data_IF_714475448994
#
_entry.id   IF_714475448994
#
_cell.length_a   1.000
_cell.length_b   1.000
_cell.length_c   1.000
_cell.angle_alpha   90.00
_cell.angle_beta   90.00
_cell.angle_gamma   90.00
#
_symmetry.space_group_name_H-M   'P 1'
#
loop_
_entity.id
_entity.type
_entity.pdbx_description
1 polymer ?
#
# COMPACT_ATOMS: atom_id res chain seq x y z
N UNK A 1 -42.20 -60.96 -13.87
CA UNK A 1 -41.82 -59.70 -12.18
C UNK A 1 -41.28 -61.14 -10.79
N UNK A 2 -40.23 -60.86 -10.79
CA UNK A 2 -39.66 -61.22 -9.20
C UNK A 2 -37.97 -60.75 -9.68
N UNK A 3 -37.40 -60.16 -9.54
CA UNK A 3 -35.79 -59.91 -8.94
C UNK A 3 -35.76 -60.50 -7.59
N UNK A 4 -34.92 -61.40 -7.39
CA UNK A 4 -34.12 -61.79 -6.51
C UNK A 4 -32.93 -60.86 -5.55
N UNK A 5 -32.82 -60.81 -4.61
CA UNK A 5 -32.06 -59.54 -3.86
C UNK A 5 -30.45 -60.14 -3.91
N UNK A 6 -29.46 -59.24 -3.90
CA UNK A 6 -28.17 -59.35 -4.18
C UNK A 6 -27.74 -59.54 -2.70
N UNK A 7 -27.04 -60.82 -2.24
CA UNK A 7 -26.47 -61.15 -0.95
C UNK A 7 -25.11 -59.87 -1.03
N UNK A 8 -24.69 -58.94 -0.38
CA UNK A 8 -23.37 -58.48 0.21
C UNK A 8 -22.52 -58.97 0.73
N UNK A 9 -21.62 -59.36 0.11
CA UNK A 9 -20.17 -59.82 0.82
C UNK A 9 -19.54 -59.13 0.97
N UNK A 10 -19.23 -58.62 2.47
CA UNK A 10 -17.88 -57.47 2.91
C UNK A 10 -16.59 -58.70 2.88
N UNK A 11 -15.31 -57.80 1.78
CA UNK A 11 -14.35 -58.31 1.87
C UNK A 11 -13.63 -57.48 3.21
N UNK A 12 -13.36 -58.11 3.98
CA UNK A 12 -12.53 -57.72 5.16
C UNK A 12 -10.72 -57.71 4.39
N UNK A 13 -10.12 -56.67 4.21
CA UNK A 13 -8.82 -56.84 3.83
C UNK A 13 -7.92 -57.07 4.85
N UNK A 14 -7.33 -57.74 5.14
CA UNK A 14 -6.29 -57.71 6.27
C UNK A 14 -4.97 -57.18 5.62
N UNK A 15 -4.10 -56.38 6.95
CA UNK A 15 -3.07 -55.68 6.82
C UNK A 15 -1.66 -56.81 6.92
N UNK A 16 -1.33 -57.36 5.42
CA UNK A 16 -0.47 -57.67 5.10
C UNK A 16 -0.04 -57.09 3.89
N UNK A 17 0.73 -55.70 2.87
CA UNK A 17 1.59 -56.01 2.21
C UNK A 17 2.11 -55.00 2.11
N UNK A 18 3.44 -54.96 3.17
CA UNK A 18 4.82 -54.25 3.34
C UNK A 18 5.69 -54.85 2.16
N UNK A 19 6.96 -54.27 1.86
CA UNK A 19 7.80 -54.80 1.02
C UNK A 19 7.41 -54.12 -0.54
N UNK A 20 8.41 -53.37 -0.99
CA UNK A 20 9.84 -52.82 -1.03
C UNK A 20 9.31 -51.57 -1.99
N UNK A 21 9.93 -50.56 -1.82
CA UNK A 21 11.36 -50.09 -2.27
C UNK A 21 12.26 -49.10 -1.86
N UNK A 22 13.69 -49.20 -0.99
CA UNK A 22 14.27 -48.22 -0.71
C UNK A 22 15.43 -47.98 -1.39
N UNK A 23 15.47 -46.56 -1.71
CA UNK A 23 16.61 -46.23 -2.12
C UNK A 23 16.77 -44.22 -2.05
N UNK A 24 18.27 -44.21 -1.20
CA UNK A 24 18.61 -42.59 -1.38
C UNK A 24 18.57 -41.12 -1.98
N UNK A 25 18.05 -40.26 -1.67
CA UNK A 25 18.69 -38.96 -2.18
C UNK A 25 19.64 -38.08 -1.07
N UNK A 26 21.10 -38.45 -1.23
CA UNK A 26 21.52 -37.48 -0.70
C UNK A 26 21.41 -36.50 -1.84
N UNK A 27 21.69 -35.05 -1.02
CA UNK A 27 22.30 -34.08 -1.90
C UNK A 27 22.34 -33.38 -3.49
N UNK A 28 21.24 -32.49 -3.73
CA UNK A 28 21.49 -31.22 -4.81
C UNK A 28 20.83 -29.58 -4.13
N UNK A 29 21.76 -29.10 -3.75
CA UNK A 29 21.49 -27.46 -3.72
C UNK A 29 22.04 -26.87 -5.08
N UNK A 30 20.84 -26.55 -5.82
CA UNK A 30 21.30 -25.74 -6.97
C UNK A 30 21.32 -24.30 -6.11
N UNK A 31 22.84 -23.55 -6.24
CA UNK A 31 23.60 -22.59 -6.57
C UNK A 31 22.16 -21.20 -7.11
N UNK A 32 22.73 -20.40 -6.79
CA UNK A 32 21.74 -18.92 -6.25
C UNK A 32 22.21 -18.52 -8.02
N UNK A 33 21.47 -18.31 -8.33
CA UNK A 33 20.86 -18.15 -10.15
C UNK A 33 21.26 -15.87 -9.18
N UNK A 34 21.94 -15.53 -10.30
CA UNK A 34 22.08 -14.23 -10.36
C UNK A 34 20.36 -13.87 -10.93
N UNK A 35 20.09 -12.56 -10.68
CA UNK A 35 18.82 -11.91 -10.78
C UNK A 35 18.39 -11.67 -12.39
N UNK A 36 17.64 -12.26 -12.87
CA UNK A 36 17.56 -11.62 -14.55
C UNK A 36 18.08 -11.15 -15.19
N UNK A 37 18.61 -10.30 -16.36
CA UNK A 37 18.71 -9.16 -16.65
C UNK A 37 17.47 -8.23 -16.95
N UNK A 38 16.84 -7.35 -16.87
CA UNK A 38 15.90 -6.75 -17.11
C UNK A 38 15.89 -7.01 -18.66
N UNK A 39 15.03 -6.84 -19.47
CA UNK A 39 14.30 -7.13 -20.96
C UNK A 39 14.82 -5.58 -21.32
N UNK A 40 15.64 -5.68 -22.51
CA UNK A 40 16.20 -4.77 -23.36
C UNK A 40 14.79 -4.25 -23.75
N UNK A 41 14.68 -2.69 -23.74
CA UNK A 41 13.71 -2.19 -24.28
C UNK A 41 13.47 -2.52 -25.83
N UNK A 42 12.08 -2.43 -26.10
CA UNK A 42 11.92 -3.20 -27.47
C UNK A 42 11.57 -1.56 -28.55
N UNK A 43 11.79 -2.13 -29.76
CA UNK A 43 12.03 -1.02 -30.54
C UNK A 43 10.54 -0.45 -30.56
N UNK A 44 10.38 1.16 -29.87
CA UNK A 44 8.77 1.26 -29.82
C UNK A 44 8.58 1.77 -28.31
N UNK A 45 9.44 1.66 -27.65
CA UNK A 45 9.24 1.89 -26.23
C UNK A 45 9.89 3.51 -26.34
N UNK A 46 9.29 4.16 -25.47
CA UNK A 46 9.73 5.70 -25.00
C UNK A 46 10.77 5.75 -23.88
N UNK A 47 12.03 6.28 -24.72
CA UNK A 47 13.03 6.30 -23.65
C UNK A 47 12.56 6.92 -22.23
N UNK A 48 13.13 6.70 -21.17
CA UNK A 48 12.63 7.48 -19.63
C UNK A 48 13.77 8.13 -19.94
N UNK A 49 13.74 10.28 -19.83
CA UNK A 49 14.38 10.86 -19.49
C UNK A 49 14.77 10.87 -18.14
N UNK A 50 14.46 10.60 -17.13
CA UNK A 50 14.67 10.23 -15.88
C UNK A 50 15.06 8.72 -15.05
N UNK A 51 14.92 8.08 -16.24
CA UNK A 51 15.13 6.20 -15.65
C UNK A 51 16.84 6.31 -15.52
N UNK A 52 17.53 5.04 -14.74
CA UNK A 52 18.71 4.74 -14.95
C UNK A 52 19.05 4.68 -15.95
N UNK A 53 20.70 5.30 -16.73
CA UNK A 53 20.98 4.74 -18.04
C UNK A 53 21.41 3.88 -17.70
N UNK A 54 21.35 2.70 -19.15
CA UNK A 54 22.38 1.72 -18.63
C UNK A 54 23.54 1.64 -18.93
N UNK A 55 24.31 0.99 -18.30
CA UNK A 55 25.17 1.03 -18.28
C UNK A 55 26.11 0.22 -19.07
N UNK A 56 25.95 0.52 -20.62
CA UNK A 56 26.49 0.02 -21.41
C UNK A 56 28.28 -0.61 -21.16
N UNK A 57 28.62 -1.65 -22.35
CA UNK A 57 30.03 -2.11 -21.93
C UNK A 57 30.93 -0.74 -22.26
N UNK A 58 32.32 -0.71 -21.71
CA UNK A 58 33.12 0.34 -21.97
C UNK A 58 33.97 -0.35 -22.96
N UNK A 59 33.79 0.12 -24.06
CA UNK A 59 35.13 0.11 -25.29
C UNK A 59 36.17 0.96 -24.70
N UNK A 60 36.81 0.44 -24.39
CA UNK A 60 38.22 0.77 -24.72
C UNK A 60 38.96 0.81 -26.00
N UNK A 61 39.05 2.20 -26.25
CA UNK A 61 39.54 3.30 -27.31
C UNK A 61 40.28 4.08 -26.46
N UNK A 62 41.66 4.22 -26.34
CA UNK A 62 42.70 3.85 -27.59
C UNK A 62 43.18 5.24 -27.97
N UNK A 63 44.64 5.84 -27.34
CA UNK A 63 45.29 6.59 -28.59
C UNK A 63 45.09 8.32 -28.17
N UNK A 64 45.66 9.64 -27.50
CA UNK A 64 45.96 10.52 -27.55
C UNK A 64 46.42 11.32 -29.11
N UNK A 65 46.14 12.37 -29.22
CA UNK A 65 47.34 13.11 -29.06
C UNK A 65 46.90 14.63 -29.32
N UNK A 66 47.74 15.53 -28.02
CA UNK A 66 47.54 16.61 -27.48
C UNK A 66 47.09 17.78 -28.56
N UNK A 67 46.62 19.07 -28.30
CA UNK A 67 46.91 20.46 -28.25
C UNK A 67 46.33 20.95 -27.69
N UNK A 68 46.92 21.88 -26.78
CA UNK A 68 46.99 23.19 -26.80
C UNK A 68 45.98 24.05 -27.17
N UNK A 69 45.52 24.79 -25.83
CA UNK A 69 45.72 25.79 -25.94
C UNK A 69 45.02 26.52 -24.52
N UNK A 70 45.46 28.07 -23.99
CA UNK A 70 44.59 28.73 -23.27
C UNK A 70 44.59 28.56 -21.66
N UNK A 71 45.51 28.96 -21.01
CA UNK A 71 44.96 29.73 -19.52
C UNK A 71 44.63 30.91 -19.81
N UNK A 72 43.47 30.78 -19.24
CA UNK A 72 43.15 32.56 -18.39
C UNK A 72 42.55 31.82 -16.76
N UNK A 73 43.62 32.40 -15.54
CA UNK A 73 42.93 32.31 -14.09
C UNK A 73 41.99 33.24 -14.20
N UNK A 74 41.00 33.29 -13.51
CA UNK A 74 39.87 34.14 -12.04
C UNK A 74 40.59 34.21 -10.97
N UNK A 75 41.22 35.13 -10.56
CA UNK A 75 42.08 35.73 -9.33
C UNK A 75 40.72 35.91 -8.42
N UNK A 76 41.18 34.90 -6.88
CA UNK A 76 40.69 34.93 -6.14
C UNK A 76 40.82 36.54 -5.70
N UNK A 77 40.43 37.18 -5.16
CA UNK A 77 40.51 38.05 -4.26
C UNK A 77 39.55 38.44 -2.69
N UNK A 78 40.39 38.26 -1.90
CA UNK A 78 39.89 38.73 -0.20
C UNK A 78 39.95 40.03 0.60
N UNK A 79 38.82 40.00 1.41
CA UNK A 79 39.01 40.63 3.03
C UNK A 79 38.82 42.12 2.85
N UNK A 80 37.88 42.96 3.66
CA UNK A 80 38.00 44.06 4.57
C UNK A 80 36.55 44.29 4.51
N UNK A 81 36.05 43.71 5.99
CA UNK A 81 36.10 44.65 7.14
C UNK A 81 35.34 46.05 7.03
N UNK A 82 34.29 46.59 7.50
CA UNK A 82 34.09 46.92 8.95
C UNK A 82 33.02 47.30 8.67
N UNK A 83 31.83 47.34 10.43
CA UNK A 83 30.62 48.53 10.34
C UNK A 83 29.63 47.48 11.69
N UNK A 84 29.60 47.62 12.34
CA UNK A 84 28.82 47.61 13.57
C UNK A 84 27.40 48.76 13.33
N UNK A 85 26.51 47.78 13.20
CA UNK A 85 25.25 48.55 13.58
C UNK A 85 24.51 47.74 14.23
N UNK A 86 24.38 47.47 16.05
CA UNK A 86 23.22 47.08 16.91
C UNK A 86 21.79 47.50 16.57
N UNK A 87 20.73 47.12 15.58
CA UNK A 87 19.27 47.38 16.30
C UNK A 87 18.72 45.82 17.00
N UNK A 88 18.52 45.96 18.21
CA UNK A 88 18.16 45.34 19.39
C UNK A 88 16.49 44.94 19.02
N UNK A 89 15.61 44.44 18.31
CA UNK A 89 14.69 43.99 18.44
C UNK A 89 13.90 43.63 19.51
N UNK A 90 14.27 43.90 20.80
CA UNK A 90 12.80 43.35 21.91
C UNK A 90 11.80 42.21 21.18
N UNK A 91 11.89 40.86 22.00
CA UNK A 91 10.31 40.40 21.98
C UNK A 91 9.66 40.43 22.85
N UNK A 92 8.31 41.22 22.72
CA UNK A 92 7.69 41.53 24.20
C UNK A 92 7.25 40.45 24.44
N UNK A 93 7.28 39.80 25.85
CA UNK A 93 6.85 38.59 26.58
C UNK A 93 5.02 38.74 26.43
N UNK A 94 4.63 37.44 26.79
CA UNK A 94 3.21 37.48 26.60
C UNK A 94 3.22 36.91 28.30
N UNK A 95 2.06 37.87 29.15
CA UNK A 95 1.85 38.14 30.07
C UNK A 95 1.16 36.67 30.65
N UNK A 96 1.80 36.56 32.07
CA UNK A 96 1.63 35.61 32.94
C UNK A 96 0.59 35.71 33.84
N UNK A 97 -0.62 35.17 33.96
CA UNK A 97 -2.23 35.23 34.52
C UNK A 97 -1.43 33.91 35.62
N UNK A 98 -1.52 34.33 37.02
CA UNK A 98 -1.50 33.22 38.25
C UNK A 98 -2.97 32.79 38.69
N UNK A 99 -3.15 31.42 38.71
CA UNK A 99 -4.63 31.17 39.52
C UNK A 99 -4.92 29.86 39.04
N UNK A 100 -4.26 28.90 40.00
CA UNK A 100 -3.93 27.35 40.14
C UNK A 100 -5.76 27.39 41.19
N UNK A 101 -6.27 25.61 40.29
CA UNK A 101 -7.14 24.99 41.46
C UNK A 101 -7.65 23.99 41.00
N UNK A 102 -6.90 23.10 41.31
CA UNK A 102 -7.11 21.41 40.89
C UNK A 102 -8.20 21.44 41.80
N UNK A 103 -9.24 20.48 41.62
CA UNK A 103 -10.13 19.65 42.35
C UNK A 103 -10.88 18.44 41.61
N UNK A 104 -10.95 16.95 41.76
CA UNK A 104 -11.66 15.91 41.32
C UNK A 104 -12.82 15.87 41.97
N UNK A 105 -14.15 15.61 40.72
CA UNK A 105 -15.53 15.39 41.42
C UNK A 105 -15.32 13.45 41.21
N UNK A 106 -15.65 13.02 42.27
CA UNK A 106 -15.54 11.54 42.60
C UNK A 106 -17.30 11.82 42.16
N UNK A 107 -18.26 11.01 41.92
CA UNK A 107 -19.49 10.47 41.09
C UNK A 107 -19.63 9.80 40.03
N UNK A 108 -19.80 8.69 40.00
CA UNK A 108 -20.88 7.93 40.73
C UNK A 108 -22.20 7.63 40.35
N UNK A 109 -22.26 5.89 39.11
CA UNK A 109 -23.37 5.64 38.80
C UNK A 109 -24.61 6.14 37.90
N UNK A 110 -24.82 6.16 36.51
CA UNK A 110 -25.44 4.93 36.36
C UNK A 110 -25.30 4.22 35.12
N UNK A 111 -24.90 3.07 35.18
CA UNK A 111 -25.62 2.22 33.59
C UNK A 111 -26.59 2.10 33.78
N UNK A 112 -27.63 2.89 32.80
CA UNK A 112 -28.80 2.24 32.31
C UNK A 112 -28.92 0.99 31.53
N UNK A 113 -29.14 -0.21 31.75
CA UNK A 113 -28.94 -1.21 30.85
C UNK A 113 -30.41 -0.57 30.07
N UNK A 114 -30.37 -0.78 28.58
CA UNK A 114 -31.56 -1.36 28.15
C UNK A 114 -31.90 -2.67 28.06
N UNK A 115 -32.65 -2.59 28.33
CA UNK A 115 -33.41 -4.18 29.12
C UNK A 115 -34.63 -4.23 27.66
N UNK A 116 -34.34 -4.88 26.77
CA UNK A 116 -35.08 -6.05 25.57
C UNK A 116 -34.97 -7.05 25.97
N UNK A 117 -36.24 -7.07 26.44
CA UNK A 117 -36.51 -8.50 27.80
C UNK A 117 -36.85 -10.07 26.36
N UNK A 118 -36.39 -11.21 26.94
CA UNK A 118 -37.19 -11.83 26.48
C UNK A 118 -36.95 -13.41 27.95
N UNK A 119 -38.23 -14.17 28.64
CA UNK A 119 -37.77 -15.14 29.32
C UNK A 119 -37.14 -15.52 30.65
N UNK A 120 -38.77 -15.29 31.64
CA UNK A 120 -38.79 -16.18 32.56
C UNK A 120 -40.03 -16.72 32.76
N UNK A 121 -39.95 -18.27 32.24
CA UNK A 121 -41.34 -19.16 32.54
C UNK A 121 -40.32 -19.86 33.61
N UNK A 122 -40.61 -19.80 34.55
CA UNK A 122 -40.39 -21.50 35.67
C UNK A 122 -41.40 -22.55 35.33
N UNK A 123 -40.83 -23.74 34.59
CA UNK A 123 -41.61 -25.12 34.66
C UNK A 123 -40.86 -26.13 34.39
N UNK A 124 -40.68 -27.04 35.12
CA UNK A 124 -40.27 -28.02 35.76
C UNK A 124 -41.04 -29.34 34.79
N UNK A 125 -40.39 -30.16 34.49
CA UNK A 125 -40.48 -31.18 33.39
C UNK A 125 -39.48 -32.19 33.30
N UNK A 126 -39.26 -33.35 33.63
CA UNK A 126 -38.38 -34.37 33.46
C UNK A 126 -38.52 -35.08 32.24
N UNK A 127 -37.45 -35.79 32.55
CA UNK A 127 -37.47 -37.18 31.00
C UNK A 127 -37.27 -36.94 30.07
N UNK A 128 -36.36 -38.05 29.47
CA UNK A 128 -36.24 -38.59 28.25
C UNK A 128 -35.62 -37.76 26.77
N UNK A 129 -34.08 -38.68 26.38
CA UNK A 129 -34.01 -37.65 25.15
C UNK A 129 -34.61 -38.29 23.92
N UNK A 130 -33.97 -37.24 22.86
CA UNK A 130 -34.49 -37.72 21.91
C UNK A 130 -33.10 -36.23 20.69
N UNK A 131 -32.35 -37.02 20.25
CA UNK A 131 -31.53 -36.07 19.43
C UNK A 131 -32.33 -35.49 18.65
N UNK A 132 -31.93 -34.22 18.51
CA UNK A 132 -32.63 -32.67 17.89
C UNK A 132 -30.84 -32.06 17.02
N UNK A 133 -30.68 -32.74 15.74
CA UNK A 133 -29.83 -32.34 14.73
C UNK A 133 -30.43 -30.96 14.80
N UNK A 134 -29.30 -29.82 15.03
CA UNK A 134 -29.74 -28.98 14.72
C UNK A 134 -29.20 -28.47 13.37
N UNK A 135 -30.89 -28.23 12.70
CA UNK A 135 -30.63 -27.81 11.72
C UNK A 135 -30.40 -26.19 11.84
N UNK A 136 -29.15 -26.33 11.38
CA UNK A 136 -28.33 -24.84 11.00
C UNK A 136 -29.70 -24.26 9.64
N UNK A 137 -30.22 -23.63 9.81
CA UNK A 137 -30.67 -22.55 8.92
C UNK A 137 -29.53 -21.53 8.25
N UNK A 138 -28.90 -22.39 7.08
CA UNK A 138 -28.09 -21.35 6.04
C UNK A 138 -29.25 -20.08 6.28
N UNK A 139 -28.49 -19.29 6.59
CA UNK A 139 -28.90 -17.93 5.85
C UNK A 139 -28.06 -16.80 4.48
N UNK A 140 -28.54 -17.95 3.31
CA UNK A 140 -27.92 -17.83 1.93
C UNK A 140 -28.04 -16.46 1.34
N UNK A 141 -28.11 -14.76 2.24
CA UNK A 141 -27.87 -13.94 0.92
C UNK A 141 -27.12 -12.48 2.29
N UNK A 142 -26.71 -12.94 3.06
CA UNK A 142 -25.60 -11.38 3.68
C UNK A 142 -24.48 -11.53 3.27
N UNK A 143 -24.12 -12.21 2.36
CA UNK A 143 -22.47 -12.07 1.68
C UNK A 143 -22.18 -11.03 0.10
N UNK A 144 -23.30 -10.93 -0.32
CA UNK A 144 -23.38 -9.84 -1.52
C UNK A 144 -23.02 -8.60 -1.58
N UNK A 145 -24.09 -7.86 -0.72
CA UNK A 145 -24.41 -6.89 -0.25
C UNK A 145 -22.92 -6.27 0.08
N UNK A 146 -21.98 -6.66 0.98
CA UNK A 146 -21.10 -6.32 1.61
C UNK A 146 -19.99 -5.73 0.80
N UNK A 147 -19.17 -6.45 0.19
CA UNK A 147 -18.38 -5.86 -0.34
C UNK A 147 -18.29 -4.93 -1.29
N UNK A 148 -19.52 -4.58 -1.96
CA UNK A 148 -19.85 -3.23 -2.45
C UNK A 148 -19.91 -1.90 -1.82
N UNK A 149 -20.56 -2.15 -0.81
CA UNK A 149 -20.43 -1.24 0.22
C UNK A 149 -19.34 -0.69 0.66
N UNK A 150 -18.07 -1.82 1.21
CA UNK A 150 -17.23 -1.65 1.78
C UNK A 150 -16.47 -0.75 0.71
N UNK A 151 -16.11 -1.43 -0.51
CA UNK A 151 -15.37 -0.33 -1.88
C UNK A 151 -15.57 0.46 -2.05
N UNK A 152 -16.92 1.63 -1.37
CA UNK A 152 -17.39 2.74 -1.54
C UNK A 152 -16.78 3.38 -0.42
N UNK A 153 -17.08 3.05 0.55
CA UNK A 153 -16.40 3.34 2.08
C UNK A 153 -15.44 4.00 2.53
N UNK A 154 -15.10 5.24 2.91
CA UNK A 154 -14.38 6.45 3.04
C UNK A 154 -13.93 5.83 4.59
N UNK A 155 -12.27 6.05 4.98
CA UNK A 155 -12.02 5.29 5.77
C UNK A 155 -11.12 6.81 6.20
N UNK A 156 -10.94 6.56 7.66
CA UNK A 156 -9.97 7.48 8.19
C UNK A 156 -8.31 7.00 8.37
N UNK A 157 -7.39 8.16 8.72
CA UNK A 157 -5.97 7.47 8.61
C UNK A 157 -5.42 7.15 9.21
N UNK A 158 -5.99 6.78 10.47
CA UNK A 158 -5.51 5.91 11.79
C UNK A 158 -5.53 4.45 11.33
N UNK A 159 -7.07 3.96 10.36
CA UNK A 159 -7.21 2.46 10.36
C UNK A 159 -6.38 2.41 8.61
N UNK A 160 -6.30 3.10 7.37
CA UNK A 160 -5.22 2.91 6.85
C UNK A 160 -3.96 3.12 6.69
N UNK A 161 -2.99 3.64 7.93
CA UNK A 161 -2.16 3.40 8.31
C UNK A 161 -1.53 2.22 8.83
N UNK A 162 -2.33 1.87 9.87
CA UNK A 162 -2.07 0.18 10.08
C UNK A 162 -2.10 -0.60 9.51
N UNK A 163 -2.86 -0.68 8.57
CA UNK A 163 -3.22 -1.61 7.07
C UNK A 163 -3.10 -1.85 6.30
N UNK A 164 -2.13 -0.42 5.85
CA UNK A 164 -0.58 -0.13 4.47
C UNK A 164 0.41 -0.68 5.37
N UNK A 165 0.49 -0.55 6.46
CA UNK A 165 2.04 -0.72 7.81
C UNK A 165 1.83 -2.50 7.19
N UNK A 166 0.64 -3.14 7.99
CA UNK A 166 0.64 -4.78 7.88
C UNK A 166 1.22 -5.21 6.59
N UNK A 167 0.89 -4.78 5.45
CA UNK A 167 0.95 -4.92 3.95
C UNK A 167 2.32 -4.77 3.33
N UNK A 168 3.23 -4.30 4.58
CA UNK A 168 4.52 -3.68 3.76
C UNK A 168 4.71 -2.38 3.34
N UNK A 169 4.12 -1.71 3.24
CA UNK A 169 3.82 -0.36 2.56
C UNK A 169 4.58 0.67 3.47
N UNK A 170 5.02 1.30 2.98
CA UNK A 170 5.59 2.85 3.88
C UNK A 170 4.95 4.20 3.67
N UNK A 171 4.90 5.12 4.63
CA UNK A 171 4.48 6.44 4.24
C UNK A 171 6.18 7.65 4.30
N UNK A 172 6.22 8.44 3.59
CA UNK A 172 6.42 9.64 3.41
C UNK A 172 5.88 10.67 3.45
N UNK A 173 5.68 11.72 4.36
CA UNK A 173 5.27 12.83 4.48
C UNK A 173 6.68 14.01 5.22
N UNK A 174 6.81 15.18 3.61
CA UNK A 174 7.99 16.16 3.98
C UNK A 174 7.83 17.20 5.11
N UNK A 175 6.20 17.60 5.23
CA UNK A 175 5.72 18.21 7.00
C UNK A 175 5.62 17.10 7.59
N UNK A 176 5.86 15.96 7.83
CA UNK A 176 5.79 15.05 8.76
C UNK A 176 4.57 14.86 9.79
N UNK A 177 3.72 15.31 8.68
CA UNK A 177 2.14 14.86 9.39
C UNK A 177 1.03 14.49 8.55
N UNK A 178 -0.09 14.41 9.07
CA UNK A 178 -1.09 13.46 8.40
C UNK A 178 -2.51 14.22 8.01
N UNK A 179 -2.55 15.21 8.26
CA UNK A 179 -3.85 16.17 8.22
C UNK A 179 -3.85 16.46 6.49
N UNK A 180 -5.32 16.61 6.34
CA UNK A 180 -5.87 16.29 4.72
C UNK A 180 -5.69 17.82 4.34
N UNK A 181 -5.72 19.23 5.05
CA UNK A 181 -5.78 20.55 5.27
C UNK A 181 -4.15 21.16 4.87
N UNK A 182 -3.48 20.63 4.58
CA UNK A 182 -2.19 20.97 4.42
C UNK A 182 -1.16 19.97 3.51
N UNK A 183 -0.66 21.00 2.30
CA UNK A 183 -0.23 20.04 1.08
C UNK A 183 1.13 19.29 1.80
N UNK A 184 1.90 19.25 2.92
CA UNK A 184 3.02 18.95 2.59
C UNK A 184 2.17 17.66 3.69
N UNK A 185 1.65 17.67 4.18
CA UNK A 185 1.44 15.87 5.05
C UNK A 185 0.65 15.10 3.88
N UNK A 186 0.90 13.61 4.35
CA UNK A 186 0.52 12.64 3.67
C UNK A 186 -0.74 12.38 4.10
N UNK A 187 -1.49 12.47 3.88
CA UNK A 187 -2.66 12.24 4.89
C UNK A 187 -3.66 10.98 3.81
N UNK A 188 -4.51 10.27 4.86
CA UNK A 188 -5.53 9.32 4.18
C UNK A 188 -7.18 9.39 4.21
N UNK A 189 -6.96 10.99 4.89
CA UNK A 189 -8.25 11.04 5.92
C UNK A 189 -9.67 10.75 4.61
N UNK A 190 -10.70 10.28 4.84
CA UNK A 190 -11.54 9.99 3.56
C UNK A 190 -11.10 9.53 2.25
N UNK A 191 -10.05 8.53 2.32
CA UNK A 191 -9.95 7.86 1.21
C UNK A 191 -10.65 6.62 0.99
N UNK A 192 -10.81 6.44 -0.20
CA UNK A 192 -11.37 5.48 -0.53
C UNK A 192 -10.85 3.97 -0.18
N UNK A 193 -11.93 2.92 0.45
CA UNK A 193 -11.44 1.29 0.82
C UNK A 193 -10.99 0.46 -0.92
N UNK A 194 -11.39 1.30 -1.67
CA UNK A 194 -10.89 0.23 -3.17
C UNK A 194 -9.70 0.61 -3.62
N UNK A 195 -9.33 2.04 -3.18
CA UNK A 195 -7.95 2.92 -3.49
C UNK A 195 -7.04 1.70 -2.72
N UNK A 196 -6.98 1.79 -1.28
CA UNK A 196 -6.59 1.12 -0.03
C UNK A 196 -6.47 -0.70 -0.58
N UNK A 197 -7.44 -1.07 -1.42
CA UNK A 197 -7.73 -2.86 -1.29
C UNK A 197 -7.02 -2.69 -2.45
N UNK A 198 -7.11 -1.81 -3.78
CA UNK A 198 -6.17 -1.78 -4.99
C UNK A 198 -4.55 -1.96 -5.01
N UNK A 199 -4.09 -0.79 -3.97
CA UNK A 199 -2.72 -0.43 -3.54
C UNK A 199 -2.04 -1.52 -2.79
N UNK A 200 -2.70 -2.23 -2.11
CA UNK A 200 -2.28 -3.05 -1.40
C UNK A 200 -2.23 -4.60 -2.33
N UNK A 201 -3.10 -4.75 -3.62
CA UNK A 201 -2.93 -5.55 -4.62
C UNK A 201 -1.81 -5.08 -5.23
N UNK A 202 -1.28 -4.30 -5.61
CA UNK A 202 -0.55 -3.77 -6.23
C UNK A 202 1.14 -3.74 -5.59
N UNK A 203 1.30 -3.47 -4.06
CA UNK A 203 2.36 -4.00 -3.41
C UNK A 203 2.53 -5.41 -3.36
N UNK A 204 1.33 -6.52 -3.24
CA UNK A 204 1.47 -8.42 -3.94
C UNK A 204 1.94 -8.34 -4.66
N UNK A 205 1.00 -7.92 -5.57
CA UNK A 205 1.78 -8.34 -7.05
C UNK A 205 2.63 -7.90 -7.76
N UNK A 206 3.28 -7.19 -7.52
CA UNK A 206 4.59 -6.40 -7.79
C UNK A 206 5.78 -6.87 -6.74
N UNK A 207 5.50 -7.29 -5.56
CA UNK A 207 6.62 -7.70 -4.87
C UNK A 207 7.52 -6.07 -4.83
N UNK A 208 7.74 -5.33 -5.23
CA UNK A 208 8.33 -3.97 -5.11
C UNK A 208 8.09 -3.24 -3.65
N UNK A 209 9.06 -2.62 -3.63
CA UNK A 209 8.94 -1.56 -1.96
C UNK A 209 8.06 -0.35 -2.73
N UNK A 210 6.96 -0.13 -2.04
CA UNK A 210 5.94 0.94 -2.07
C UNK A 210 6.14 2.07 -1.27
N UNK A 211 6.02 2.97 -1.26
CA UNK A 211 6.36 4.12 -0.42
C UNK A 211 5.28 5.61 -0.88
N UNK A 212 4.09 5.17 -0.26
CA UNK A 212 3.08 6.57 -0.11
C UNK A 212 3.55 7.82 0.32
N UNK A 213 3.17 8.74 -0.72
CA UNK A 213 4.08 10.28 -0.82
C UNK A 213 3.16 11.44 -0.72
N UNK A 214 1.66 10.77 -1.11
CA UNK A 214 0.59 11.89 -1.71
C UNK A 214 -0.59 10.66 -1.42
N UNK A 215 -1.49 11.63 -0.61
CA UNK A 215 -2.71 10.33 -0.45
C UNK A 215 -3.88 11.67 -0.54
N UNK A 216 -4.56 12.09 0.40
CA UNK A 216 -5.76 12.62 0.48
C UNK A 216 -5.85 14.45 0.37
N UNK A 217 -4.66 15.06 1.05
CA UNK A 217 -4.07 16.30 1.06
C UNK A 217 -4.46 17.30 0.28
N UNK A 218 -4.92 18.91 0.55
CA UNK A 218 -4.69 19.27 -0.37
C UNK A 218 -3.74 20.03 -1.23
N UNK A 219 -3.78 20.90 -2.08
CA UNK A 219 -2.74 21.09 -3.38
C UNK A 219 -2.88 20.72 -4.35
N UNK A 220 -3.72 19.56 -4.40
CA UNK A 220 -3.99 18.64 -5.63
C UNK A 220 -4.97 19.09 -6.55
N UNK A 221 -5.32 18.93 -8.15
CA UNK A 221 -6.20 19.57 -8.94
C UNK A 221 -7.75 18.53 -8.75
N UNK A 222 -8.77 19.32 -8.87
CA UNK A 222 -9.63 18.76 -8.42
C UNK A 222 -10.79 17.79 -9.60
N UNK A 223 -11.53 17.51 -8.89
CA UNK A 223 -12.24 16.77 -10.28
C UNK A 223 -12.60 15.01 -9.39
N UNK A 224 -13.67 14.29 -9.89
CA UNK A 224 -14.23 13.33 -9.44
C UNK A 224 -13.78 12.26 -9.29
N UNK A 225 -12.25 12.05 -9.94
CA UNK A 225 -11.38 10.88 -9.83
C UNK A 225 -10.00 11.90 -8.90
N UNK A 226 -10.02 12.36 -8.10
CA UNK A 226 -9.13 13.06 -7.51
C UNK A 226 -8.66 12.54 -6.34
N UNK A 227 -6.98 13.55 -5.74
CA UNK A 227 -6.90 12.92 -4.28
C UNK A 227 -7.44 13.06 -3.54
N UNK A 228 -8.24 14.91 -3.11
CA UNK A 228 -9.30 14.98 -2.39
C UNK A 228 -10.35 14.32 -1.86
N UNK A 229 -10.79 13.53 -3.06
CA UNK A 229 -11.96 12.28 -3.42
C UNK A 229 -11.83 10.61 -3.15
N UNK A 230 -9.52 10.72 -2.79
CA UNK A 230 -9.73 9.64 -2.16
C UNK A 230 -9.42 8.52 -3.32
N UNK A 231 -9.50 8.45 -4.89
CA UNK A 231 -9.44 7.82 -5.70
C UNK A 231 -7.98 7.61 -6.11
N UNK A 232 -7.04 9.16 -5.89
CA UNK A 232 -5.26 9.06 -6.29
C UNK A 232 -4.67 8.41 -5.26
N UNK A 233 -3.62 8.25 -5.43
CA UNK A 233 -2.43 8.11 -4.35
C UNK A 233 -0.97 8.44 -4.65
N UNK A 234 0.26 9.03 -4.53
CA UNK A 234 1.38 9.29 -4.55
C UNK A 234 2.09 8.13 -4.55
N UNK A 235 2.87 7.17 -5.13
CA UNK A 235 3.81 6.62 -4.86
C UNK A 235 5.36 6.75 -5.27
N UNK A 236 5.85 7.01 -4.31
CA UNK A 236 7.43 6.95 -4.67
C UNK A 236 8.02 6.01 -5.40
N UNK A 237 8.55 7.12 -6.93
CA UNK A 237 9.18 6.07 -8.16
C UNK A 237 10.57 4.63 -6.97
N UNK A 238 10.65 3.73 -7.99
CA UNK A 238 11.92 2.95 -7.86
C UNK A 238 12.04 1.46 -8.51
N UNK A 239 13.33 1.54 -9.32
CA UNK A 239 13.36 0.74 -10.51
C UNK A 239 12.54 -0.23 -10.69
N UNK A 240 12.15 -1.50 -9.53
CA UNK A 240 11.32 -2.21 -9.28
C UNK A 240 9.63 -1.85 -9.62
N UNK A 241 9.44 -0.86 -9.14
CA UNK A 241 7.39 -0.69 -9.22
C UNK A 241 7.85 0.22 -10.38
N UNK A 242 9.07 1.06 -11.35
CA UNK A 242 8.49 1.39 -12.61
C UNK A 242 8.78 0.42 -13.91
N UNK A 243 9.73 -1.05 -13.38
CA UNK A 243 9.65 -1.54 -14.31
C UNK A 243 8.03 -2.86 -14.36
N UNK A 244 7.62 -2.85 -12.91
CA UNK A 244 6.56 -3.68 -13.17
C UNK A 244 4.98 -3.06 -13.52
N UNK A 245 5.23 -1.66 -13.27
CA UNK A 245 4.09 -0.62 -14.20
C UNK A 245 4.71 -0.82 -15.70
N UNK A 246 5.37 -0.43 -16.07
CA UNK A 246 5.62 -0.64 -17.81
C UNK A 246 5.22 -2.05 -18.16
N UNK A 247 5.73 -3.24 -17.77
CA UNK A 247 5.59 -4.33 -17.80
C UNK A 247 3.74 -4.98 -18.22
N UNK A 248 3.09 -4.44 -17.09
CA UNK A 248 1.89 -5.28 -16.57
C UNK A 248 0.74 -3.87 -17.26
N UNK A 249 0.85 -2.64 -17.09
CA UNK A 249 0.34 -1.64 -18.05
C UNK A 249 0.30 -1.06 -18.86
N UNK A 250 -0.53 -1.13 -20.09
CA UNK A 250 -0.30 -0.57 -21.00
C UNK A 250 -0.34 0.92 -21.35
N UNK A 251 0.90 1.37 -22.31
CA UNK A 251 0.94 2.99 -22.24
C UNK A 251 0.08 3.60 -23.46
N UNK A 252 -0.74 4.96 -22.99
CA UNK A 252 -2.13 5.24 -23.58
C UNK A 252 -1.55 6.79 -24.19
N UNK A 253 -0.24 7.36 -24.06
CA UNK A 253 -0.10 8.61 -24.41
C UNK A 253 0.58 9.27 -22.95
N UNK A 254 0.89 10.45 -23.36
CA UNK A 254 1.44 11.92 -22.20
C UNK A 254 0.09 12.83 -21.92
N UNK A 255 -0.20 12.96 -20.90
CA UNK A 255 -0.44 13.78 -20.48
C UNK A 255 -0.27 15.61 -20.95
N UNK A 256 -1.27 16.96 -20.85
CA UNK A 256 -0.51 17.91 -20.77
C UNK A 256 0.45 18.46 -20.12
N UNK A 257 0.51 17.76 -18.98
CA UNK A 257 2.12 18.39 -17.89
C UNK A 257 3.20 17.50 -17.97
N UNK A 258 3.09 16.68 -19.49
CA UNK A 258 4.36 15.88 -19.86
C UNK A 258 4.08 14.45 -19.19
N UNK A 259 3.39 14.31 -18.16
CA UNK A 259 3.10 12.86 -17.45
C UNK A 259 2.49 11.83 -18.36
N UNK A 260 3.83 10.66 -18.76
CA UNK A 260 3.50 9.62 -19.35
C UNK A 260 2.52 8.82 -18.51
N UNK A 261 1.34 8.38 -19.36
CA UNK A 261 0.27 7.13 -19.10
C UNK A 261 -0.07 5.90 -19.38
N UNK A 262 -0.09 5.34 -18.24
CA UNK A 262 -0.42 3.82 -18.73
C UNK A 262 -1.38 3.17 -17.84
N UNK A 263 -2.22 2.08 -18.52
CA UNK A 263 -3.72 1.78 -18.28
C UNK A 263 -3.32 0.32 -18.02
N UNK A 264 -3.90 0.04 -17.20
CA UNK A 264 -3.98 -1.44 -16.32
C UNK A 264 -5.28 -1.97 -15.97
N UNK A 265 -6.24 -2.10 -16.96
CA UNK A 265 -7.78 -2.06 -16.57
C UNK A 265 -8.39 -0.57 -16.51
N UNK A 266 -9.22 -0.30 -15.39
CA UNK A 266 -9.57 1.04 -15.17
C UNK A 266 -8.70 1.79 -14.30
N UNK A 267 -7.61 1.25 -13.92
CA UNK A 267 -6.62 2.09 -13.21
C UNK A 267 -5.80 2.59 -14.53
N UNK A 268 -5.13 4.09 -13.94
CA UNK A 268 -4.33 4.94 -14.78
C UNK A 268 -3.17 5.24 -13.67
N UNK A 269 -2.22 4.91 -14.32
CA UNK A 269 -1.07 5.62 -13.69
C UNK A 269 0.02 6.70 -14.73
N UNK A 270 0.11 7.37 -13.95
CA UNK A 270 0.66 8.82 -14.38
C UNK A 270 2.02 8.97 -14.03
N UNK A 271 3.16 8.79 -14.67
CA UNK A 271 4.10 9.16 -14.13
C UNK A 271 4.97 10.20 -14.19
N UNK A 272 5.09 10.86 -13.05
CA UNK A 272 5.27 12.20 -13.04
C UNK A 272 6.90 12.08 -12.24
N UNK A 273 7.68 13.22 -12.72
CA UNK A 273 9.09 13.18 -12.50
C UNK A 273 9.54 12.37 -11.19
N UNK A 274 9.10 12.47 -10.65
CA UNK A 274 9.55 12.17 -8.74
C UNK A 274 8.59 10.56 -8.27
N UNK A 275 7.43 10.31 -9.10
CA UNK A 275 6.40 9.67 -7.76
C UNK A 275 5.71 9.34 -9.69
N UNK A 276 4.31 8.11 -8.93
CA UNK A 276 3.63 7.79 -10.01
C UNK A 276 2.46 8.11 -9.16
N UNK A 277 1.83 9.49 -9.86
CA UNK A 277 0.13 9.61 -9.94
C UNK A 277 -0.70 8.37 -9.75
N UNK A 278 -1.07 7.71 -8.96
CA UNK A 278 -1.99 6.53 -9.21
C UNK A 278 -3.42 6.63 -9.00
N UNK A 279 -4.42 6.55 -10.25
CA UNK A 279 -5.54 6.51 -10.11
C UNK A 279 -6.63 5.55 -9.96
N UNK A 280 -7.19 5.22 -8.79
CA UNK A 280 -7.95 3.40 -8.74
C UNK A 280 -9.34 4.02 -8.98
N UNK A 281 -10.18 3.51 -9.62
CA UNK A 281 -11.33 3.21 -9.93
C UNK A 281 -12.00 2.07 -9.52
#
# INVERSE_FOLDING_TARGET
>A
METRPLRRVRARMSAAALLTVQMAITAFVPWVGAPPTPPSAGPGDPVDPYGPAAAGPAHRLGGVPAHRLGRLAVARTGRGRTGAARVAIAPAAPARVPGAAFAPLIGGDRADPVSGGYGRAGGLVKLLGMSSGSATLEQPQRRTRHRWFRAYARLSHGFVARRLRAAGIKRRSSGRCTSKHRPTCTSYDGIRANTVAKLIRLKHRSGCPVVVTGGTEVGHAPGRHSHGNGYKVDVSRNTCLDSYIRRHARYVGVRSDGARLYQAGDDTYALEHNHWDITFR
#
